data_IF_809110342008
#
_entry.id   IF_809110342008
#
_cell.length_a   1.000
_cell.length_b   1.000
_cell.length_c   1.000
_cell.angle_alpha   90.00
_cell.angle_beta   90.00
_cell.angle_gamma   90.00
#
_symmetry.space_group_name_H-M   'P 1'
#
loop_
_entity.id
_entity.type
_entity.pdbx_description
1 polymer ?
#
# COMPACT_ATOMS: atom_id res chain seq x y z
N UNK A 1 -6.35 10.02 -3.18
CA UNK A 1 -6.17 10.92 -4.16
C UNK A 1 -5.42 9.47 -4.80
N UNK A 2 -4.24 9.83 -4.69
CA UNK A 2 -2.81 8.85 -4.56
C UNK A 2 -3.47 7.22 -5.32
N UNK A 3 -3.90 6.78 -3.68
CA UNK A 3 -4.27 5.23 -3.87
C UNK A 3 -4.99 4.66 -4.72
N UNK A 4 -6.19 6.01 -5.24
CA UNK A 4 -7.25 5.57 -5.65
C UNK A 4 -6.70 5.20 -7.01
N UNK A 5 -5.63 6.03 -7.51
CA UNK A 5 -5.99 6.31 -8.55
C UNK A 5 -4.76 4.94 -9.37
N UNK A 6 -3.75 4.93 -8.32
CA UNK A 6 -3.16 3.32 -8.29
C UNK A 6 -3.57 2.55 -8.53
N UNK A 7 -4.48 1.97 -8.00
CA UNK A 7 -5.35 0.88 -8.47
C UNK A 7 -5.88 0.74 -9.72
N UNK A 8 -7.01 2.22 -9.76
CA UNK A 8 -7.33 2.14 -10.95
C UNK A 8 -6.10 2.25 -12.20
N UNK A 9 -5.05 1.75 -12.32
CA UNK A 9 -4.08 2.22 -13.02
C UNK A 9 -3.30 0.90 -13.35
N UNK A 10 -3.36 0.23 -12.06
CA UNK A 10 -2.97 -1.67 -11.97
C UNK A 10 -3.75 -2.46 -12.81
N UNK A 11 -3.36 -3.27 -13.71
CA UNK A 11 -3.45 -4.65 -14.24
C UNK A 11 -4.21 -5.47 -13.17
N UNK A 12 -5.03 -6.56 -13.82
CA UNK A 12 -5.38 -7.64 -13.09
C UNK A 12 -3.88 -8.35 -12.42
N UNK A 13 -3.81 -8.70 -11.01
CA UNK A 13 -2.73 -9.02 -10.12
C UNK A 13 -1.75 -7.61 -10.21
N UNK A 14 -1.74 -6.87 -10.94
CA UNK A 14 -0.87 -6.32 -10.00
C UNK A 14 -0.53 -5.86 -8.85
N UNK A 15 0.51 -4.77 -8.07
CA UNK A 15 0.79 -4.93 -6.84
C UNK A 15 1.19 -3.24 -7.17
N UNK A 16 1.20 -2.30 -5.75
CA UNK A 16 1.43 -1.43 -5.30
C UNK A 16 2.30 -1.40 -4.23
N UNK A 17 3.46 -1.22 -4.39
CA UNK A 17 4.84 -0.54 -3.40
C UNK A 17 4.59 0.88 -2.95
N UNK A 18 4.84 0.65 -1.35
CA UNK A 18 4.56 2.17 -1.15
C UNK A 18 6.24 2.26 0.23
N UNK A 19 6.55 3.35 0.21
CA UNK A 19 7.01 3.91 1.41
C UNK A 19 7.08 4.95 1.96
N UNK A 20 6.79 4.18 3.22
CA UNK A 20 5.96 5.62 4.15
C UNK A 20 6.54 5.91 5.82
N UNK A 21 6.33 6.98 6.46
CA UNK A 21 6.49 6.99 7.85
C UNK A 21 5.35 6.21 8.36
N UNK A 22 5.97 5.53 9.14
CA UNK A 22 5.24 4.36 10.20
C UNK A 22 3.91 5.09 10.85
N UNK A 23 3.74 6.06 11.53
CA UNK A 23 2.94 7.00 11.97
C UNK A 23 1.71 7.31 10.67
N UNK A 24 1.61 7.03 9.90
CA UNK A 24 0.59 7.60 9.14
C UNK A 24 -0.47 6.56 8.85
N UNK A 25 -0.22 5.42 9.16
CA UNK A 25 -1.03 4.66 9.56
C UNK A 25 -1.41 4.14 7.81
N UNK A 26 -0.91 3.91 7.33
CA UNK A 26 -1.26 3.85 5.42
C UNK A 26 -1.92 2.50 5.65
N UNK A 27 -1.69 1.77 6.13
CA UNK A 27 -1.96 0.19 6.14
C UNK A 27 -3.77 0.17 6.06
N UNK A 28 -4.60 0.61 7.65
CA UNK A 28 -5.48 0.71 6.91
C UNK A 28 -6.74 1.39 5.74
N UNK A 29 -6.02 2.90 5.29
CA UNK A 29 -6.28 2.99 3.83
C UNK A 29 -6.31 2.07 2.96
N UNK A 30 -4.88 1.65 2.85
CA UNK A 30 -4.66 0.60 2.01
C UNK A 30 -5.72 -0.59 1.63
N UNK A 31 -6.06 -0.91 2.80
CA UNK A 31 -6.80 -2.47 3.10
C UNK A 31 -7.90 -2.56 2.73
N UNK A 32 -8.70 -0.92 3.15
CA UNK A 32 -10.21 -0.47 1.98
C UNK A 32 -9.92 -0.65 0.60
N UNK A 33 -8.65 -0.29 0.00
CA UNK A 33 -9.26 0.06 -1.33
C UNK A 33 -8.26 -1.36 -2.18
N UNK A 34 -7.15 -1.91 -1.60
CA UNK A 34 -6.71 -3.23 -1.71
C UNK A 34 -7.51 -4.47 -1.55
N UNK A 35 -7.07 -5.60 -2.45
CA UNK A 35 -7.64 -7.06 -1.85
C UNK A 35 -6.69 -7.34 -0.78
N UNK A 36 -5.95 -6.84 -0.87
CA UNK A 36 -4.71 -7.63 0.45
C UNK A 36 -3.37 -6.50 0.36
N UNK A 37 -3.19 -6.76 1.49
CA UNK A 37 -1.69 -5.42 2.18
C UNK A 37 -1.30 -6.11 2.75
N UNK A 38 0.24 -6.39 2.20
CA UNK A 38 1.31 -7.47 3.48
C UNK A 38 2.51 -6.30 3.66
N UNK A 39 2.75 -5.97 4.81
CA UNK A 39 4.11 -5.55 5.09
C UNK A 39 5.08 -5.64 4.48
N UNK A 40 6.38 -5.78 4.12
CA UNK A 40 7.32 -6.20 2.83
C UNK A 40 8.96 -5.88 3.98
N UNK A 41 8.73 -5.02 4.68
CA UNK A 41 9.34 -4.26 5.22
C UNK A 41 9.14 -2.81 6.44
N UNK A 42 10.31 -2.98 6.96
CA UNK A 42 10.04 -1.62 7.96
C UNK A 42 11.45 -1.07 9.04
N UNK A 43 11.64 -0.07 9.14
CA UNK A 43 12.73 0.40 10.05
C UNK A 43 12.05 1.54 10.69
N UNK A 44 12.85 2.14 11.75
CA UNK A 44 12.04 2.83 13.10
C UNK A 44 10.97 3.72 12.63
N UNK A 45 11.81 4.38 11.46
CA UNK A 45 10.94 5.74 10.75
C UNK A 45 9.91 5.61 9.77
N UNK A 46 10.21 4.47 9.01
CA UNK A 46 9.45 3.81 7.42
C UNK A 46 9.24 1.86 7.81
N UNK A 47 8.12 2.19 6.51
CA UNK A 47 6.90 0.83 6.79
C UNK A 47 7.49 1.00 5.24
N UNK A 48 7.01 -0.55 4.26
CA UNK A 48 7.15 -0.78 3.41
C UNK A 48 5.89 -2.02 3.32
N UNK A 49 5.02 -0.84 2.58
CA UNK A 49 3.91 -2.07 2.37
C UNK A 49 3.65 -2.48 0.89
N UNK A 50 3.00 -3.40 0.32
CA UNK A 50 2.81 -4.08 -0.84
C UNK A 50 1.15 -3.92 -0.67
N UNK A 51 0.58 -3.09 -1.57
CA UNK A 51 -1.18 -4.05 -2.10
C UNK A 51 -1.34 -4.62 -3.21
N UNK A 52 -2.14 -5.73 -3.33
CA UNK A 52 -2.52 -6.34 -4.91
C UNK A 52 -3.57 -6.09 -4.98
N UNK A 53 -3.51 -5.72 -6.22
CA UNK A 53 -5.75 -4.99 -6.95
C UNK A 53 -6.24 -6.45 -7.45
#
# INVERSE_FOLDING_TARGET
RMFLQARAALVTGGALYIVGNRHLGYHTKLSRLFRGVEQVAATPKFVILKARK
#
